data_IF_178128478298
#
_entry.id   IF_178128478298
#
_cell.length_a   1.000
_cell.length_b   1.000
_cell.length_c   1.000
_cell.angle_alpha   90.00
_cell.angle_beta   90.00
_cell.angle_gamma   90.00
#
_symmetry.space_group_name_H-M   'P 1'
#
loop_
_entity.id
_entity.type
_entity.pdbx_description
1 polymer ?
#
# COMPACT_ATOMS: atom_id res chain seq x y z
N UNK A 1 4.08 19.46 -3.92
CA UNK A 1 4.58 19.06 -5.32
C UNK A 1 4.56 17.87 -6.00
N UNK A 2 4.84 17.40 -6.86
CA UNK A 2 4.96 16.01 -7.26
C UNK A 2 6.50 16.58 -8.56
N UNK A 3 7.40 16.26 -7.36
CA UNK A 3 8.71 16.20 -8.22
C UNK A 3 9.04 14.55 -8.70
N UNK A 4 8.78 14.42 -10.04
CA UNK A 4 8.33 13.37 -10.56
C UNK A 4 9.77 14.07 -11.77
N UNK A 5 11.13 13.81 -12.38
CA UNK A 5 11.91 14.15 -13.12
C UNK A 5 12.67 13.42 -14.10
N UNK A 6 12.18 13.27 -15.49
CA UNK A 6 13.07 12.32 -16.23
C UNK A 6 14.04 12.78 -17.16
N UNK A 7 14.94 11.99 -17.21
CA UNK A 7 16.26 12.70 -18.14
C UNK A 7 16.27 12.15 -19.41
N UNK A 8 15.83 12.99 -20.22
CA UNK A 8 16.21 11.87 -21.88
C UNK A 8 16.82 11.36 -22.57
N UNK A 9 17.90 11.81 -22.26
CA UNK A 9 19.33 11.38 -22.69
C UNK A 9 20.37 10.43 -21.73
N UNK A 10 20.43 9.25 -22.38
CA UNK A 10 21.62 8.41 -22.66
C UNK A 10 21.05 7.27 -22.36
N UNK A 11 21.18 6.81 -23.78
CA UNK A 11 20.82 5.12 -24.13
C UNK A 11 21.30 3.71 -23.59
N UNK A 12 21.53 4.15 -22.54
CA UNK A 12 22.34 2.85 -21.47
C UNK A 12 21.27 2.32 -20.44
N UNK A 13 20.64 1.24 -20.61
CA UNK A 13 19.74 0.58 -19.61
C UNK A 13 20.65 0.06 -18.64
N UNK A 14 20.40 0.85 -17.74
CA UNK A 14 20.93 0.74 -16.13
C UNK A 14 19.55 0.70 -15.26
N UNK A 15 19.07 -0.07 -14.71
CA UNK A 15 17.54 -0.02 -13.79
C UNK A 15 18.01 0.13 -12.57
N UNK A 16 18.69 1.71 -12.55
CA UNK A 16 18.96 1.98 -10.90
C UNK A 16 18.95 4.04 -11.04
N UNK A 17 17.25 4.40 -10.91
CA UNK A 17 17.26 5.62 -10.75
C UNK A 17 17.51 6.30 -8.96
N UNK A 18 18.61 6.31 -8.81
CA UNK A 18 19.15 6.70 -7.05
C UNK A 18 19.01 8.16 -6.81
N UNK A 19 19.21 9.32 -7.79
CA UNK A 19 20.07 10.12 -7.34
C UNK A 19 19.51 11.91 -7.72
N UNK A 20 18.67 11.50 -8.65
CA UNK A 20 17.67 12.76 -9.47
C UNK A 20 16.92 13.61 -8.34
N UNK A 21 17.49 14.88 -8.06
CA UNK A 21 15.94 15.86 -7.31
C UNK A 21 16.68 16.14 -5.67
N UNK A 22 17.56 15.70 -5.29
CA UNK A 22 17.84 15.58 -3.90
C UNK A 22 18.88 16.98 -3.99
N UNK A 23 19.81 17.30 -5.00
CA UNK A 23 20.41 18.51 -5.12
C UNK A 23 19.70 20.05 -5.08
N UNK A 24 19.89 20.72 -3.93
CA UNK A 24 19.40 21.91 -4.10
C UNK A 24 17.58 21.77 -3.18
N UNK A 25 17.29 20.47 -2.54
CA UNK A 25 15.82 20.03 -2.17
C UNK A 25 15.48 21.19 -0.79
N UNK A 26 17.11 21.54 -0.06
CA UNK A 26 17.04 22.36 1.34
C UNK A 26 16.25 23.75 0.97
N UNK A 27 17.17 24.18 -0.19
CA UNK A 27 16.59 25.38 -0.69
C UNK A 27 15.16 25.36 -1.31
N UNK A 28 14.90 24.94 -2.17
CA UNK A 28 13.44 24.55 -2.41
C UNK A 28 12.50 24.25 -1.33
N UNK A 29 12.33 23.36 -0.50
CA UNK A 29 11.95 23.31 0.73
C UNK A 29 11.48 24.47 1.37
N UNK A 30 12.93 25.40 1.63
CA UNK A 30 12.50 26.81 2.54
C UNK A 30 11.95 26.99 1.78
N UNK A 31 11.89 27.62 0.68
CA UNK A 31 11.24 28.40 -0.37
C UNK A 31 9.49 27.88 -0.54
N UNK A 32 9.36 26.62 -0.74
CA UNK A 32 8.04 26.15 -0.77
C UNK A 32 7.49 26.33 0.90
N UNK A 33 7.99 26.35 2.11
CA UNK A 33 7.79 26.28 3.23
C UNK A 33 7.07 28.21 3.16
N UNK A 34 7.78 29.08 2.72
CA UNK A 34 7.54 30.06 2.54
C UNK A 34 6.46 30.71 1.96
N UNK A 35 6.22 29.97 0.77
CA UNK A 35 5.19 30.26 0.09
C UNK A 35 3.65 29.55 0.59
N UNK A 36 3.70 28.74 1.40
CA UNK A 36 2.73 27.82 2.46
C UNK A 36 2.87 26.58 2.19
N UNK A 37 3.46 25.80 1.66
CA UNK A 37 3.24 24.75 1.70
C UNK A 37 3.75 23.88 2.92
N UNK A 38 3.05 23.10 3.27
CA UNK A 38 2.83 22.04 5.29
C UNK A 38 3.93 21.14 4.94
N UNK A 39 3.64 20.25 3.29
CA UNK A 39 3.95 18.87 3.31
C UNK A 39 4.62 18.52 2.33
N UNK A 40 5.54 17.74 1.58
CA UNK A 40 6.02 17.38 0.72
C UNK A 40 5.89 16.28 0.23
N UNK A 41 6.05 15.38 -1.01
CA UNK A 41 5.90 14.12 -1.31
C UNK A 41 6.90 13.51 -2.24
N UNK A 42 7.80 12.09 -2.39
CA UNK A 42 8.86 11.52 -2.74
C UNK A 42 8.22 10.27 -3.03
N UNK A 43 8.36 10.27 -4.67
CA UNK A 43 7.97 8.51 -5.12
C UNK A 43 9.53 8.23 -5.38
N UNK A 44 9.14 6.96 -5.01
CA UNK A 44 10.44 6.28 -5.20
C UNK A 44 9.40 4.81 -5.94
N UNK A 45 10.17 3.98 -6.63
CA UNK A 45 9.95 2.91 -7.72
C UNK A 45 10.11 1.52 -7.99
N UNK A 46 9.47 0.52 -7.38
CA UNK A 46 10.17 -0.72 -7.12
C UNK A 46 9.06 -1.96 -7.58
N UNK A 47 9.61 -2.06 -8.78
CA UNK A 47 9.19 -3.82 -9.56
C UNK A 47 9.58 -5.18 -9.27
N UNK A 48 8.25 -5.93 -9.62
CA UNK A 48 8.20 -7.22 -9.25
C UNK A 48 8.55 -7.83 -10.34
N UNK A 49 9.58 -8.71 -10.15
CA UNK A 49 9.95 -9.72 -11.39
C UNK A 49 10.64 -10.79 -10.83
N UNK A 50 10.79 -11.93 -11.50
CA UNK A 50 12.02 -13.25 -10.77
C UNK A 50 13.17 -12.78 -10.09
N UNK A 51 13.87 -11.76 -10.58
CA UNK A 51 14.63 -10.97 -9.36
C UNK A 51 15.05 -9.58 -9.14
N UNK A 52 13.51 -9.08 -8.89
CA UNK A 52 13.67 -8.05 -8.64
C UNK A 52 12.20 -7.67 -7.52
N UNK A 53 12.42 -6.88 -6.24
CA UNK A 53 13.18 -6.12 -6.34
C UNK A 53 15.03 -6.43 -5.87
N UNK A 54 15.78 -6.09 -6.62
CA UNK A 54 16.91 -6.49 -6.04
C UNK A 54 17.30 -5.90 -4.63
N UNK A 55 18.40 -6.29 -3.78
CA UNK A 55 18.74 -5.82 -2.39
C UNK A 55 19.27 -4.51 -2.82
N UNK A 56 20.02 -4.05 -3.42
CA UNK A 56 20.44 -2.73 -4.15
C UNK A 56 19.52 -1.80 -4.14
N UNK A 57 18.17 -2.20 -5.19
CA UNK A 57 17.39 -0.92 -5.52
C UNK A 57 16.26 -0.88 -4.14
N UNK A 58 15.89 -1.69 -3.44
CA UNK A 58 15.63 -1.54 -2.12
C UNK A 58 16.16 -0.67 -1.25
N UNK A 59 18.15 -1.01 -0.74
CA UNK A 59 18.61 -0.24 -0.04
C UNK A 59 18.52 1.30 -0.78
N UNK A 60 19.02 1.57 -1.97
CA UNK A 60 18.68 2.81 -2.73
C UNK A 60 17.38 3.60 -2.46
N UNK A 61 16.79 3.20 -2.74
CA UNK A 61 15.35 3.80 -2.67
C UNK A 61 14.98 4.00 -1.26
N UNK A 62 15.36 3.10 0.02
CA UNK A 62 15.27 3.84 1.14
C UNK A 62 15.97 5.00 1.49
N UNK A 63 17.44 4.89 1.20
CA UNK A 63 18.49 5.62 1.76
C UNK A 63 17.86 7.61 0.98
N UNK A 64 17.65 7.09 0.05
CA UNK A 64 16.94 8.55 -0.94
C UNK A 64 15.58 8.83 0.37
N UNK A 65 14.64 8.13 0.21
CA UNK A 65 13.79 8.70 0.75
C UNK A 65 13.86 8.95 2.42
N UNK A 66 14.71 8.69 2.77
CA UNK A 66 15.58 9.14 4.08
C UNK A 66 15.84 10.27 4.37
N UNK A 67 16.64 10.46 3.34
CA UNK A 67 17.48 11.77 2.86
C UNK A 67 16.56 13.16 2.57
N UNK A 68 15.76 12.62 2.10
CA UNK A 68 14.69 13.46 1.78
C UNK A 68 13.76 13.82 2.65
N UNK A 69 13.63 12.65 3.54
CA UNK A 69 12.56 13.34 4.73
C UNK A 69 13.26 14.18 5.54
N UNK A 70 14.63 13.72 6.21
CA UNK A 70 15.26 14.63 6.85
C UNK A 70 15.31 15.93 6.46
N UNK A 71 15.48 16.01 5.00
CA UNK A 71 15.68 17.69 4.89
C UNK A 71 14.47 18.31 4.47
N UNK A 72 13.21 17.43 4.66
CA UNK A 72 11.97 18.57 4.50
C UNK A 72 11.63 18.43 6.24
N UNK A 73 12.05 18.03 6.97
CA UNK A 73 11.74 17.88 9.00
C UNK A 73 12.54 19.32 8.54
N UNK A 74 13.81 19.58 8.55
CA UNK A 74 14.46 20.46 8.65
C UNK A 74 13.77 21.88 8.25
N UNK A 75 13.08 21.55 7.20
CA UNK A 75 12.60 22.70 6.70
C UNK A 75 11.24 22.87 6.97
N UNK A 76 10.90 22.49 8.17
CA UNK A 76 9.26 22.35 8.30
C UNK A 76 8.50 21.92 7.32
N UNK A 77 8.62 20.89 6.54
CA UNK A 77 7.58 20.16 5.88
C UNK A 77 7.30 19.08 6.47
N UNK A 78 6.44 18.65 6.20
CA UNK A 78 6.14 17.04 6.47
C UNK A 78 6.04 15.95 5.40
N UNK A 79 7.26 15.14 5.57
CA UNK A 79 7.28 14.61 4.32
C UNK A 79 6.48 13.30 4.42
N UNK A 80 5.73 12.82 3.08
CA UNK A 80 5.15 11.63 2.64
C UNK A 80 5.96 11.03 2.30
N UNK A 81 6.53 9.81 2.52
CA UNK A 81 7.06 8.83 2.08
C UNK A 81 6.72 7.59 1.23
N UNK A 82 6.72 7.39 -0.29
CA UNK A 82 6.01 6.80 -0.71
C UNK A 82 6.71 5.77 -1.53
N UNK A 83 7.31 5.04 -1.36
CA UNK A 83 8.01 3.31 -1.82
C UNK A 83 7.09 2.47 -2.37
N UNK A 84 6.63 2.93 -3.58
CA UNK A 84 5.65 2.05 -4.43
C UNK A 84 5.98 1.26 -5.25
N UNK A 85 5.77 -0.18 -4.59
CA UNK A 85 5.83 -1.29 -5.88
C UNK A 85 4.44 -1.16 -6.66
N UNK A 86 5.25 -1.82 -7.91
CA UNK A 86 4.33 -1.61 -9.54
C UNK A 86 3.59 -3.18 -9.22
N UNK A 87 2.39 -2.97 -9.66
CA UNK A 87 1.25 -4.46 -10.01
C UNK A 87 1.62 -4.48 -11.61
N UNK A 88 2.61 -4.11 -11.92
CA UNK A 88 3.44 -4.71 -13.24
C UNK A 88 3.05 -6.54 -12.92
N UNK A 89 3.30 -7.06 -14.00
CA UNK A 89 3.47 -8.84 -13.58
C UNK A 89 2.53 -9.86 -13.39
N UNK A 90 2.60 -11.02 -13.72
CA UNK A 90 1.53 -11.71 -13.39
C UNK A 90 1.69 -12.56 -11.74
N UNK A 91 2.69 -11.65 -11.21
CA UNK A 91 3.02 -12.83 -8.89
C UNK A 91 1.41 -12.50 -8.63
N UNK A 92 1.61 -13.42 -7.67
CA UNK A 92 0.43 -13.49 -6.78
C UNK A 92 0.51 -12.84 -6.15
N UNK A 93 -0.75 -12.66 -5.27
CA UNK A 93 -0.89 -11.63 -3.72
C UNK A 93 -0.19 -12.19 -2.58
N UNK A 94 0.55 -12.83 -2.21
CA UNK A 94 1.10 -13.38 -1.52
C UNK A 94 2.50 -13.20 -1.66
N UNK A 95 3.37 -13.14 -3.13
CA UNK A 95 4.40 -12.38 -3.82
C UNK A 95 4.17 -11.05 -3.63
N UNK A 96 3.23 -10.24 -3.69
CA UNK A 96 3.07 -8.86 -3.39
C UNK A 96 3.16 -8.39 -2.25
N UNK A 97 2.75 -9.27 -1.09
CA UNK A 97 3.05 -8.96 0.15
C UNK A 97 4.53 -9.23 0.94
N UNK A 98 4.64 -10.31 0.12
CA UNK A 98 6.49 -10.57 0.83
C UNK A 98 7.08 -9.34 0.22
N UNK A 99 7.40 -9.12 -0.69
CA UNK A 99 7.97 -7.90 -1.36
C UNK A 99 7.48 -6.59 -1.17
N UNK A 100 6.29 -6.33 -0.58
CA UNK A 100 5.93 -5.25 0.23
C UNK A 100 6.44 -4.89 1.76
N UNK A 101 6.62 -6.10 2.47
CA UNK A 101 6.91 -6.21 3.69
C UNK A 101 8.86 -5.92 4.00
N UNK A 102 9.14 -7.02 2.71
CA UNK A 102 10.93 -6.22 2.46
C UNK A 102 10.78 -4.73 2.44
N UNK A 103 10.24 -4.22 1.46
CA UNK A 103 10.44 -2.58 0.96
C UNK A 103 10.01 -1.73 2.33
N UNK A 104 9.14 -2.34 2.97
CA UNK A 104 8.85 -1.24 4.34
C UNK A 104 9.89 -1.16 5.22
N UNK A 105 10.44 -2.77 5.43
CA UNK A 105 11.55 -3.23 5.94
C UNK A 105 12.65 -1.92 6.01
N UNK A 106 13.09 -1.81 4.42
CA UNK A 106 14.49 -1.47 4.26
C UNK A 106 13.83 0.22 4.56
N UNK A 107 12.73 0.66 3.79
CA UNK A 107 12.42 2.30 4.24
C UNK A 107 11.99 2.55 5.93
N UNK A 108 11.93 1.50 6.75
CA UNK A 108 11.98 2.19 8.07
C UNK A 108 13.28 2.03 9.09
N UNK A 109 14.15 1.00 8.11
CA UNK A 109 15.46 1.29 9.02
C UNK A 109 16.23 2.22 8.39
N UNK A 110 15.90 2.99 6.92
CA UNK A 110 16.75 3.61 6.40
C UNK A 110 16.21 5.38 7.19
N UNK A 111 14.87 5.84 7.38
CA UNK A 111 14.41 6.53 8.00
C UNK A 111 14.68 6.50 9.59
N UNK A 112 15.03 5.55 10.58
CA UNK A 112 15.64 5.65 11.27
C UNK A 112 16.98 5.95 11.46
N UNK A 113 17.92 4.69 10.66
CA UNK A 113 19.44 5.50 10.57
C UNK A 113 19.26 6.79 9.92
N UNK A 114 18.86 7.65 9.54
CA UNK A 114 18.85 9.35 9.26
C UNK A 114 18.02 10.19 10.28
N UNK A 115 17.34 9.38 11.36
CA UNK A 115 17.10 10.06 12.33
C UNK A 115 15.72 11.05 12.29
N UNK A 116 14.95 10.63 11.19
CA UNK A 116 13.80 11.01 10.73
C UNK A 116 12.42 11.04 12.58
N UNK A 117 12.13 11.75 12.32
CA UNK A 117 10.90 11.99 13.15
C UNK A 117 9.75 11.44 13.16
N UNK A 118 9.52 9.96 13.16
CA UNK A 118 8.24 9.59 12.12
C UNK A 118 7.06 9.81 13.11
N UNK A 119 6.46 10.82 13.82
CA UNK A 119 5.41 11.20 14.27
C UNK A 119 5.23 12.60 13.42
N UNK A 120 5.71 12.85 12.94
CA UNK A 120 6.31 13.89 11.74
C UNK A 120 6.05 13.47 10.36
N UNK A 121 5.87 12.26 10.14
CA UNK A 121 5.75 11.94 8.32
C UNK A 121 4.54 11.13 8.43
N UNK A 122 4.00 11.56 6.80
CA UNK A 122 3.20 9.91 6.62
C UNK A 122 3.50 8.90 5.46
N UNK A 123 3.22 8.25 5.65
CA UNK A 123 3.45 6.87 4.43
C UNK A 123 2.68 6.92 3.14
N UNK A 124 3.00 6.14 2.59
CA UNK A 124 2.33 6.42 0.90
C UNK A 124 2.53 5.37 0.27
N UNK A 125 1.91 4.12 0.31
CA UNK A 125 2.26 2.73 0.28
C UNK A 125 1.28 2.36 -0.93
N UNK A 126 1.83 1.23 -2.02
CA UNK A 126 0.83 0.81 -2.46
C UNK A 126 -0.09 0.10 -1.63
N UNK A 127 -1.36 -0.34 -2.12
CA UNK A 127 -1.98 -1.58 -1.52
C UNK A 127 -1.66 -2.89 -2.23
N UNK A 128 -1.16 -4.08 -1.09
CA UNK A 128 -1.13 -5.39 -1.14
C UNK A 128 -2.19 -5.88 -2.45
N UNK A 129 -2.15 -5.93 -3.84
CA UNK A 129 -2.61 -6.60 -5.07
C UNK A 129 -1.97 -7.33 -5.48
N UNK A 130 -2.02 -8.40 -6.10
CA UNK A 130 -1.36 -9.41 -7.20
C UNK A 130 -1.38 -8.45 -8.71
N UNK A 131 -0.59 -9.02 -9.15
CA UNK A 131 0.21 -8.76 -11.07
C UNK A 131 -1.29 -8.03 -11.52
N UNK A 132 -1.38 -7.55 -12.14
CA UNK A 132 -2.16 -7.27 -13.44
C UNK A 132 -2.68 -7.96 -14.06
N UNK A 133 -1.58 -8.87 -14.53
CA UNK A 133 -1.59 -9.78 -15.28
C UNK A 133 -1.80 -11.26 -14.87
N UNK A 134 -1.73 -11.09 -13.43
CA UNK A 134 -2.17 -12.23 -12.73
C UNK A 134 -3.31 -13.13 -13.18
N UNK A 135 -2.87 -14.28 -13.80
CA UNK A 135 -4.59 -15.09 -13.57
C UNK A 135 -5.54 -15.49 -12.50
N UNK A 136 -4.78 -15.40 -11.31
CA UNK A 136 -6.01 -15.57 -10.38
C UNK A 136 -6.43 -14.16 -10.07
N UNK A 137 -7.66 -13.97 -9.90
CA UNK A 137 -8.28 -12.73 -9.68
C UNK A 137 -8.70 -12.84 -8.09
N UNK A 138 -8.75 -11.77 -7.13
CA UNK A 138 -9.18 -11.54 -5.74
C UNK A 138 -9.97 -10.40 -5.40
N UNK A 139 -11.45 -10.63 -5.46
CA UNK A 139 -12.15 -9.67 -5.53
C UNK A 139 -12.29 -8.98 -3.59
N UNK A 140 -12.28 -7.64 -3.39
CA UNK A 140 -12.41 -7.15 -2.33
C UNK A 140 -13.57 -7.83 -1.04
N UNK A 141 -14.64 -8.43 -2.06
CA UNK A 141 -15.48 -8.93 -0.76
C UNK A 141 -15.32 -10.66 -0.80
N UNK A 142 -14.52 -11.26 -1.55
CA UNK A 142 -14.08 -13.07 -1.09
C UNK A 142 -13.00 -13.17 0.32
N UNK A 143 -14.09 -13.43 1.17
CA UNK A 143 -13.19 -13.91 2.60
C UNK A 143 -12.96 -15.93 1.80
N UNK A 144 -11.17 -15.97 2.18
CA UNK A 144 -10.78 -17.38 1.84
C UNK A 144 -9.89 -17.14 2.81
N UNK A 145 -10.83 -17.76 3.84
CA UNK A 145 -10.02 -18.00 5.29
C UNK A 145 -8.89 -19.37 5.08
N UNK A 146 -7.47 -17.80 4.94
CA UNK A 146 -6.03 -18.71 4.59
C UNK A 146 -5.32 -18.22 6.33
N UNK A 147 -6.45 -17.86 7.25
CA UNK A 147 -5.86 -17.80 8.95
C UNK A 147 -6.11 -19.34 9.23
N UNK A 148 -5.41 -20.71 8.83
CA UNK A 148 -5.45 -21.39 10.22
C UNK A 148 -4.44 -22.01 10.55
N UNK A 149 -2.99 -21.58 9.76
CA UNK A 149 -1.73 -22.36 9.95
C UNK A 149 -0.72 -21.51 11.14
N UNK A 150 -1.12 -20.22 11.05
CA UNK A 150 -0.33 -19.99 12.05
C UNK A 150 -0.61 -19.27 13.42
N UNK A 151 -1.62 -19.22 14.14
CA UNK A 151 -1.85 -19.18 15.28
C UNK A 151 -2.51 -20.36 15.78
N UNK A 152 -2.75 -21.50 15.21
CA UNK A 152 -2.35 -22.91 16.00
C UNK A 152 -1.06 -23.13 16.18
N UNK A 153 -0.15 -22.81 15.21
CA UNK A 153 1.41 -23.85 15.86
C UNK A 153 1.93 -22.87 17.13
N UNK A 154 1.97 -21.23 17.22
CA UNK A 154 2.75 -20.45 18.21
C UNK A 154 1.92 -21.02 19.62
N UNK A 155 0.02 -21.41 19.71
CA UNK A 155 -0.19 -21.60 20.79
C UNK A 155 0.20 -22.89 21.37
N UNK A 156 0.50 -23.88 20.78
CA UNK A 156 0.82 -25.40 21.11
C UNK A 156 2.48 -25.62 21.54
N UNK A 157 2.93 -24.58 20.78
CA UNK A 157 4.50 -24.85 21.33
C UNK A 157 4.76 -24.30 22.78
N UNK A 158 3.83 -23.13 23.04
CA UNK A 158 4.60 -23.06 24.84
C UNK A 158 3.61 -23.90 25.96
N UNK A 159 2.51 -24.74 25.87
CA UNK A 159 2.06 -25.75 26.36
C UNK A 159 2.97 -27.09 26.20
N UNK A 160 4.00 -26.92 26.79
CA UNK A 160 4.76 -28.51 27.26
C UNK A 160 5.12 -28.63 28.44
N UNK A 161 4.36 -29.39 29.36
CA UNK A 161 4.74 -29.44 31.00
C UNK A 161 5.54 -30.52 30.69
N UNK A 162 6.47 -31.23 31.78
CA UNK A 162 7.61 -32.25 31.54
C UNK A 162 6.87 -33.59 32.00
N UNK A 163 6.12 -34.15 31.48
CA UNK A 163 6.12 -35.69 31.76
C UNK A 163 6.16 -36.82 30.62
N UNK A 164 7.64 -37.39 30.73
CA UNK A 164 8.12 -38.36 29.54
C UNK A 164 7.06 -38.89 29.14
N UNK A 165 6.61 -39.21 28.37
CA UNK A 165 6.01 -40.46 27.49
C UNK A 165 6.55 -40.09 25.96
N UNK A 166 7.42 -41.18 25.59
CA UNK A 166 7.84 -40.82 23.96
C UNK A 166 7.02 -41.44 22.78
N UNK A 167 6.08 -40.69 22.42
CA UNK A 167 5.46 -40.84 21.18
C UNK A 167 6.05 -41.11 19.59
N UNK A 168 5.58 -42.10 18.97
CA UNK A 168 6.12 -42.71 17.57
C UNK A 168 5.55 -41.61 16.90
N UNK A 169 6.66 -41.15 15.80
CA UNK A 169 6.85 -40.32 14.75
C UNK A 169 5.08 -40.57 13.59
N UNK A 170 5.15 -41.56 13.46
CA UNK A 170 3.45 -42.25 12.81
C UNK A 170 2.42 -42.01 13.18
N UNK A 171 2.34 -41.84 14.50
CA UNK A 171 0.92 -41.09 15.36
C UNK A 171 0.46 -39.77 15.27
N UNK A 172 1.85 -38.95 15.40
CA UNK A 172 1.44 -37.40 15.36
C UNK A 172 0.34 -37.14 14.05
N UNK A 173 0.61 -37.88 12.49
CA UNK A 173 0.46 -37.35 11.34
C UNK A 173 -1.43 -37.55 11.22
N UNK A 174 -1.31 -38.67 11.64
CA UNK A 174 -2.92 -38.82 11.30
C UNK A 174 -3.77 -37.87 12.88
N UNK A 175 -3.14 -37.55 13.75
CA UNK A 175 -3.96 -36.78 14.61
C UNK A 175 -4.20 -35.86 14.17
N UNK A 176 -3.43 -35.09 13.59
CA UNK A 176 -3.69 -33.79 13.01
C UNK A 176 -4.71 -33.77 12.19
N UNK A 177 -4.70 -34.77 10.90
CA UNK A 177 -5.54 -34.77 9.86
C UNK A 177 -7.10 -35.09 10.32
N UNK A 178 -7.18 -35.85 11.84
CA UNK A 178 -8.34 -36.14 11.62
C UNK A 178 -9.28 -34.64 12.89
N UNK A 179 -8.12 -33.81 13.45
CA UNK A 179 -9.00 -32.97 14.13
C UNK A 179 -9.68 -31.69 12.85
N UNK A 180 -8.63 -31.42 11.85
CA UNK A 180 -9.31 -30.53 11.05
C UNK A 180 -10.39 -31.06 10.16
N UNK A 181 -11.20 -32.36 10.43
CA UNK A 181 -12.52 -32.48 9.92
C UNK A 181 -13.11 -32.60 10.94
N UNK A 182 -13.54 -32.31 12.07
CA UNK A 182 -14.34 -31.85 12.99
C UNK A 182 -14.76 -30.20 13.39
N UNK A 183 -14.09 -29.75 13.00
CA UNK A 183 -13.77 -27.94 13.71
C UNK A 183 -14.93 -27.41 12.31
N UNK A 184 -15.90 -27.89 12.16
CA UNK A 184 -16.95 -26.58 11.36
C UNK A 184 -17.96 -26.09 11.96
N UNK A 185 -17.95 -26.44 13.44
CA UNK A 185 -19.42 -25.70 14.55
C UNK A 185 -19.01 -24.29 14.94
N UNK A 186 -19.89 -23.41 13.91
CA UNK A 186 -20.14 -22.43 14.50
C UNK A 186 -19.72 -21.20 14.75
N UNK A 187 -18.45 -21.07 13.94
CA UNK A 187 -17.79 -19.77 13.61
C UNK A 187 -18.28 -18.73 13.21
N UNK A 188 -19.36 -17.66 13.62
CA UNK A 188 -19.99 -16.40 13.33
C UNK A 188 -18.26 -16.29 11.94
N UNK A 189 -18.69 -16.17 10.80
CA UNK A 189 -18.17 -15.61 9.53
C UNK A 189 -18.16 -14.39 9.43
N UNK A 190 -16.56 -13.91 9.50
CA UNK A 190 -16.53 -12.06 9.67
C UNK A 190 -17.04 -12.01 8.36
N UNK A 191 -18.40 -11.00 8.37
CA UNK A 191 -18.19 -10.49 7.15
C UNK A 191 -17.55 -9.20 6.89
N UNK A 192 -16.76 -9.22 5.34
CA UNK A 192 -16.64 -8.22 4.54
C UNK A 192 -15.23 -7.95 4.12
N UNK A 193 -13.96 -8.62 4.71
CA UNK A 193 -13.13 -8.15 4.39
C UNK A 193 -12.07 -9.18 3.48
N UNK A 194 -11.84 -8.98 2.01
CA UNK A 194 -11.58 -9.86 1.19
C UNK A 194 -9.68 -9.74 0.97
N UNK A 195 -9.33 -10.86 0.46
CA UNK A 195 -7.91 -11.27 0.92
C UNK A 195 -6.76 -9.84 0.89
N UNK A 196 -7.71 -8.22 -0.12
CA UNK A 196 -6.47 -7.36 -0.14
C UNK A 196 -6.37 -6.76 0.69
N UNK A 197 -7.89 -6.41 1.55
CA UNK A 197 -7.42 -5.98 2.72
C UNK A 197 -6.56 -6.59 3.55
N UNK A 198 -6.70 -7.86 3.91
CA UNK A 198 -6.08 -8.62 4.77
C UNK A 198 -4.24 -8.72 4.72
N UNK A 199 -4.08 -8.60 3.28
CA UNK A 199 -2.55 -8.74 2.96
C UNK A 199 -1.85 -7.46 3.31
N UNK A 200 -2.67 -6.57 2.99
CA UNK A 200 -2.28 -5.04 3.16
C UNK A 200 -2.34 -5.00 4.52
N UNK A 201 -3.19 -5.26 5.58
CA UNK A 201 -3.04 -4.90 6.85
C UNK A 201 -2.36 -5.37 7.42
N UNK A 202 -1.72 -6.77 7.00
CA UNK A 202 -0.47 -7.77 7.95
C UNK A 202 0.51 -7.75 7.22
N UNK A 203 0.79 -7.03 6.32
CA UNK A 203 2.31 -6.15 5.94
C UNK A 203 2.42 -4.85 6.57
N UNK A 204 1.52 -3.97 7.17
CA UNK A 204 1.27 -2.88 7.30
C UNK A 204 1.96 -3.11 9.09
N UNK A 205 1.34 -3.86 9.96
CA UNK A 205 1.49 -5.01 11.13
C UNK A 205 3.11 -5.12 11.02
N UNK A 206 3.31 -5.53 10.13
CA UNK A 206 4.57 -6.45 10.17
C UNK A 206 5.62 -6.03 10.49
N UNK A 207 5.49 -4.19 9.42
CA UNK A 207 6.68 -3.61 9.07
C UNK A 207 6.48 -2.01 9.59
N UNK A 208 5.40 -1.06 9.59
CA UNK A 208 5.36 0.13 9.77
C UNK A 208 5.32 0.05 11.64
N UNK A 209 5.90 1.04 12.10
CA UNK A 209 5.97 1.66 13.45
C UNK A 209 5.12 2.24 13.57
N UNK A 210 4.40 2.09 14.84
CA UNK A 210 3.11 3.06 15.57
C UNK A 210 3.11 3.60 15.63
N UNK A 211 4.51 4.99 15.49
CA UNK A 211 4.76 6.59 16.24
C UNK A 211 4.35 7.04 14.63
N UNK A 212 4.10 6.51 13.24
CA UNK A 212 3.50 6.74 11.94
C UNK A 212 2.21 7.55 12.14
N UNK A 213 1.59 9.04 12.57
CA UNK A 213 0.18 9.11 12.31
C UNK A 213 -0.70 8.27 11.49
N UNK A 214 -0.35 8.05 10.24
CA UNK A 214 -1.23 8.25 9.02
C UNK A 214 -0.36 7.22 7.97
N UNK A 215 -1.52 6.65 6.97
CA UNK A 215 -1.07 5.80 5.95
C UNK A 215 -1.90 6.48 4.73
N UNK A 216 -1.37 7.14 3.65
CA UNK A 216 -2.62 7.63 2.85
C UNK A 216 -2.19 6.67 1.66
N UNK A 217 -3.04 5.72 1.13
CA UNK A 217 -2.75 5.15 0.10
C UNK A 217 -2.82 5.78 -1.54
N UNK A 218 -1.84 5.12 -2.25
CA UNK A 218 -1.96 5.72 -3.83
C UNK A 218 -2.62 4.33 -4.77
N UNK A 219 -3.19 4.83 -5.42
CA UNK A 219 -4.45 4.21 -6.22
C UNK A 219 -3.46 3.31 -6.88
N UNK A 220 -2.33 3.41 -7.06
CA UNK A 220 -1.63 2.70 -8.14
C UNK A 220 -2.53 2.72 -9.69
N UNK A 221 -2.63 2.02 -10.83
CA UNK A 221 -3.68 1.77 -11.80
C UNK A 221 -4.89 1.04 -11.44
N UNK A 222 -5.55 0.98 -9.99
CA UNK A 222 -7.04 0.64 -9.99
C UNK A 222 -7.69 1.47 -10.77
N UNK A 223 -9.18 1.02 -10.82
CA UNK A 223 -10.29 2.33 -11.06
C UNK A 223 -10.78 2.97 -10.10
N UNK A 224 -11.02 4.08 -10.27
CA UNK A 224 -11.87 4.55 -9.17
C UNK A 224 -12.63 3.64 -8.33
N UNK A 225 -13.11 3.01 -8.61
CA UNK A 225 -14.12 2.11 -7.97
C UNK A 225 -13.79 1.18 -7.06
N UNK A 226 -13.06 0.68 -7.67
CA UNK A 226 -11.89 -0.45 -7.17
C UNK A 226 -10.53 0.57 -5.54
N UNK A 227 -10.41 1.14 -6.53
CA UNK A 227 -9.40 1.86 -4.84
C UNK A 227 -10.33 2.71 -4.00
N UNK A 228 -12.04 2.55 -4.25
CA UNK A 228 -12.63 2.83 -2.81
C UNK A 228 -13.24 1.68 -2.45
N UNK A 229 -13.20 0.75 -3.22
CA UNK A 229 -14.01 -0.39 -2.32
C UNK A 229 -12.51 -1.48 -1.71
N UNK A 230 -11.48 -1.17 -2.11
CA UNK A 230 -10.41 -1.65 -1.70
C UNK A 230 -10.24 -0.97 -0.09
N UNK A 231 -10.04 0.63 -0.43
CA UNK A 231 -10.29 1.14 0.88
C UNK A 231 -10.69 0.56 2.03
N UNK A 232 -12.10 0.61 1.62
CA UNK A 232 -12.87 0.40 2.24
C UNK A 232 -13.27 -0.72 3.16
N UNK A 233 -12.51 -2.00 1.90
CA UNK A 233 -12.36 -3.18 2.50
C UNK A 233 -10.86 -3.35 4.16
N UNK A 234 -9.47 -2.44 3.11
CA UNK A 234 -8.74 -2.16 4.60
C UNK A 234 -9.31 -1.87 5.76
N UNK A 235 -10.16 -0.72 5.47
CA UNK A 235 -10.95 -0.13 7.15
C UNK A 235 -11.45 -1.22 7.49
N UNK A 236 -12.24 -1.95 6.77
CA UNK A 236 -13.19 -3.03 7.70
C UNK A 236 -12.59 -4.06 7.82
N UNK A 237 -10.93 -4.31 8.15
CA UNK A 237 -9.76 -5.74 8.65
C UNK A 237 -10.37 -5.39 9.72
N UNK A 238 -10.58 -7.16 10.45
CA UNK A 238 -10.48 -6.79 12.13
C UNK A 238 -8.97 -6.86 12.42
N UNK A 239 -9.03 -5.97 14.07
CA UNK A 239 -7.97 -6.25 14.54
C UNK A 239 -6.94 -4.98 14.71
N UNK A 240 -5.80 -4.45 15.10
CA UNK A 240 -4.99 -3.04 15.81
C UNK A 240 -4.65 -2.88 14.15
N UNK A 241 -4.85 -1.30 14.29
CA UNK A 241 -5.16 -0.70 13.12
C UNK A 241 -4.18 1.34 13.89
N UNK A 242 -2.93 1.02 14.45
CA UNK A 242 -2.51 2.11 15.55
C UNK A 242 -2.63 3.29 14.06
N UNK A 243 -2.71 3.17 13.02
CA UNK A 243 -2.52 4.13 12.11
C UNK A 243 -4.03 4.72 11.23
N UNK A 244 -4.05 5.98 11.06
CA UNK A 244 -5.70 6.47 10.20
C UNK A 244 -4.72 5.94 8.44
N UNK A 245 -5.94 4.56 8.32
CA UNK A 245 -5.85 4.15 7.09
C UNK A 245 -6.83 5.34 5.47
N UNK A 246 -5.87 5.93 4.91
CA UNK A 246 -6.91 7.34 4.11
C UNK A 246 -6.21 6.94 2.82
N UNK A 247 -6.44 8.21 1.71
CA UNK A 247 -5.82 7.80 0.35
C UNK A 247 -5.06 9.66 -0.18
N UNK A 248 -4.62 9.04 -0.72
CA UNK A 248 -3.63 10.10 -0.94
C UNK A 248 -3.50 10.07 -3.18
N UNK A 249 -5.20 9.95 -3.81
CA UNK A 249 -5.10 9.62 -5.15
C UNK A 249 -5.39 10.68 -5.88
N UNK A 250 -4.39 10.27 -7.37
CA UNK A 250 -4.77 11.15 -8.27
C UNK A 250 -5.85 10.11 -9.02
N UNK A 251 -5.49 10.12 -10.02
CA UNK A 251 -6.09 8.93 -11.08
C UNK A 251 -7.51 9.14 -10.53
N UNK A 252 -7.53 8.12 -9.39
CA UNK A 252 -8.96 7.37 -8.69
C UNK A 252 -9.96 8.40 -8.28
N UNK A 253 -9.31 10.06 -8.12
CA UNK A 253 -10.35 11.16 -7.65
C UNK A 253 -10.46 12.25 -8.85
N UNK A 254 -9.89 12.09 -10.03
CA UNK A 254 -9.51 12.97 -10.99
C UNK A 254 -10.25 12.35 -12.55
N UNK A 255 -10.26 11.04 -12.75
CA UNK A 255 -10.76 10.45 -13.95
C UNK A 255 -12.08 11.14 -14.09
N UNK A 256 -12.92 10.84 -13.70
CA UNK A 256 -14.34 11.30 -13.86
C UNK A 256 -14.33 12.86 -14.07
N UNK A 257 -13.43 13.41 -13.25
CA UNK A 257 -13.41 14.99 -13.06
C UNK A 257 -13.13 15.47 -14.34
N UNK A 258 -12.05 15.01 -15.06
CA UNK A 258 -11.12 14.99 -16.12
C UNK A 258 -12.32 14.63 -17.37
N UNK A 259 -13.01 13.49 -17.44
CA UNK A 259 -13.93 12.97 -18.14
C UNK A 259 -15.55 13.91 -18.18
N UNK A 260 -15.75 14.50 -17.41
CA UNK A 260 -16.92 15.53 -17.39
C UNK A 260 -16.14 16.48 -17.90
N UNK A 261 -15.36 17.45 -17.15
CA UNK A 261 -14.52 18.56 -17.77
C UNK A 261 -14.01 19.05 -19.26
N UNK A 262 -13.85 17.83 -19.98
CA UNK A 262 -13.26 17.92 -21.19
C UNK A 262 -12.28 19.18 -21.52
N UNK A 263 -11.96 19.58 -20.67
CA UNK A 263 -10.60 21.12 -20.92
C UNK A 263 -11.96 22.21 -21.40
N UNK A 264 -13.33 22.31 -21.43
CA UNK A 264 -13.97 23.23 -21.34
C UNK A 264 -14.96 24.24 -20.68
N UNK A 265 -14.35 24.96 -20.60
CA UNK A 265 -15.08 26.29 -19.55
C UNK A 265 -16.64 26.38 -19.22
N UNK A 266 -17.11 25.74 -19.83
CA UNK A 266 -18.66 25.27 -20.10
C UNK A 266 -19.18 23.95 -18.64
N UNK A 267 -17.95 23.07 -18.98
CA UNK A 267 -17.77 21.99 -18.09
C UNK A 267 -17.59 22.00 -16.61
N UNK A 268 -16.86 23.37 -16.11
CA UNK A 268 -16.19 23.33 -15.11
C UNK A 268 -17.31 22.83 -14.08
N UNK A 269 -18.22 23.65 -13.99
CA UNK A 269 -19.70 23.05 -12.93
C UNK A 269 -19.32 21.52 -12.73
N UNK A 270 -19.44 21.09 -14.15
CA UNK A 270 -19.91 19.07 -13.82
C UNK A 270 -17.98 18.13 -13.57
N UNK A 271 -17.23 18.93 -14.03
CA UNK A 271 -15.92 18.48 -13.20
C UNK A 271 -16.50 18.54 -11.88
N UNK A 272 -16.72 19.65 -11.23
CA UNK A 272 -17.01 20.12 -9.63
C UNK A 272 -17.86 19.12 -9.16
N UNK A 273 -18.78 18.88 -9.74
CA UNK A 273 -19.93 17.47 -9.22
C UNK A 273 -19.30 16.36 -9.24
N UNK A 274 -18.28 15.81 -9.86
CA UNK A 274 -17.82 14.40 -9.93
C UNK A 274 -17.09 14.41 -9.24
N UNK A 275 -16.26 15.57 -8.84
CA UNK A 275 -15.02 15.54 -7.79
C UNK A 275 -15.76 15.51 -6.42
N UNK A 276 -16.83 15.92 -5.98
CA UNK A 276 -17.51 15.99 -4.46
C UNK A 276 -18.18 14.73 -4.80
N UNK A 277 -18.61 14.26 -6.04
CA UNK A 277 -19.00 12.62 -5.67
C UNK A 277 -17.70 10.97 -5.17
N UNK A 278 -16.64 11.81 -5.79
CA UNK A 278 -15.89 11.24 -5.67
C UNK A 278 -14.57 11.01 -4.32
N UNK A 279 -14.62 12.76 -4.10
CA UNK A 279 -14.21 12.53 -2.44
C UNK A 279 -15.34 12.07 -1.37
N UNK A 280 -16.54 11.95 -1.53
CA UNK A 280 -17.49 11.70 -0.71
C UNK A 280 -17.31 10.25 -0.53
N UNK A 281 -17.42 9.50 -1.84
CA UNK A 281 -17.05 7.97 -2.08
C UNK A 281 -15.77 7.57 -1.16
N UNK A 282 -14.31 8.70 -1.64
CA UNK A 282 -13.52 8.11 -1.04
C UNK A 282 -12.68 8.55 0.69
N UNK A 283 -13.97 9.15 1.34
CA UNK A 283 -14.37 10.20 2.51
C UNK A 283 -14.97 9.25 3.15
N UNK A 284 -16.17 8.03 2.84
CA UNK A 284 -16.80 6.92 3.08
C UNK A 284 -15.77 5.48 3.07
N UNK A 285 -15.07 5.79 2.22
CA UNK A 285 -13.84 4.62 2.49
C UNK A 285 -13.21 4.61 3.26
N UNK A 286 -12.41 5.45 3.56
CA UNK A 286 -11.53 5.85 4.62
C UNK A 286 -12.03 5.64 6.13
N UNK A 287 -13.65 5.30 6.05
CA UNK A 287 -13.97 5.00 7.25
C UNK A 287 -14.96 3.36 7.08
N UNK A 288 -14.53 3.18 6.30
CA UNK A 288 -15.07 1.38 6.18
C UNK A 288 -16.58 1.30 6.25
N UNK A 289 -17.33 2.53 5.65
CA UNK A 289 -18.57 2.75 5.20
C UNK A 289 -18.68 2.66 3.53
N UNK A 290 -18.03 2.73 3.06
CA UNK A 290 -18.33 2.33 1.58
C UNK A 290 -18.75 1.10 0.94
N UNK A 291 -19.71 0.74 0.49
CA UNK A 291 -20.22 -0.99 0.25
C UNK A 291 -20.30 -1.17 -1.61
N UNK A 292 -20.04 -0.12 -2.22
CA UNK A 292 -19.76 0.18 -3.43
C UNK A 292 -20.86 0.40 -4.22
N UNK A 293 -21.30 0.74 -5.48
CA UNK A 293 -22.12 1.11 -6.33
C UNK A 293 -22.51 2.62 -6.57
N UNK A 294 -21.47 3.41 -6.27
CA UNK A 294 -21.71 4.58 -6.84
C UNK A 294 -20.42 5.23 -8.36
N UNK A 295 -20.77 4.60 -9.34
CA UNK A 295 -20.12 4.58 -10.45
C UNK A 295 -19.75 5.85 -10.83
N UNK A 296 -18.50 6.93 -11.12
CA UNK A 296 -18.61 8.00 -11.91
C UNK A 296 -18.55 7.83 -13.34
N UNK A 297 -18.74 9.18 -14.24
CA UNK A 297 -18.21 8.49 -15.81
C UNK A 297 -17.28 7.70 -15.89
N UNK A 298 -16.22 7.31 -15.48
CA UNK A 298 -15.23 6.66 -15.50
C UNK A 298 -15.04 5.32 -14.17
N UNK A 299 -15.93 5.10 -13.52
CA UNK A 299 -15.86 4.77 -12.59
C UNK A 299 -14.83 2.80 -12.55
N UNK A 300 -15.11 2.60 -13.33
CA UNK A 300 -14.88 1.19 -13.60
C UNK A 300 -13.89 0.51 -14.70
N UNK A 301 -13.43 1.79 -15.54
CA UNK A 301 -12.10 1.83 -16.10
C UNK A 301 -10.83 1.37 -15.49
N UNK A 302 -10.02 0.84 -16.09
CA UNK A 302 -8.62 0.38 -15.45
C UNK A 302 -7.83 1.77 -15.55
N UNK A 303 -7.85 2.84 -14.87
CA UNK A 303 -7.18 3.55 -15.02
C UNK A 303 -5.46 3.35 -15.37
N UNK A 304 -4.75 2.59 -15.59
CA UNK A 304 -3.18 2.27 -16.13
C UNK A 304 -2.90 2.40 -17.34
N UNK A 305 -1.87 3.06 -17.76
CA UNK A 305 -1.88 3.37 -18.54
C UNK A 305 0.00 2.64 -18.94
N UNK A 306 0.07 1.27 -19.99
CA UNK A 306 1.50 1.02 -19.54
C UNK A 306 2.26 2.39 -20.50
N UNK A 307 3.47 1.99 -19.82
CA UNK A 307 4.73 2.67 -20.29
C UNK A 307 4.40 3.97 -20.06
N UNK A 308 3.60 4.63 -19.13
CA UNK A 308 3.19 5.58 -18.57
C UNK A 308 4.76 6.56 -17.71
N UNK A 309 5.40 7.37 -18.16
CA UNK A 309 6.23 7.88 -17.71
C UNK A 309 5.67 8.81 -16.64
N UNK A 310 5.40 8.79 -15.04
CA UNK A 310 4.81 9.62 -13.85
C UNK A 310 5.85 10.09 -14.12
#
# INVERSE_FOLDING_TARGET
MNTSTYCPHSGIDFPIFPFLGLDGLAERCAQYRKDGAEFAKWRCVLKITSHTPSYLAMMENANVLARYASICQQNGLVPIVEPEVLPDGDHDLATAQKVTEHVLSFTYKALMDHHVYLEGTLLKPNMVTAGQSCTQRYTPEEVRVFTHFTNSCITKQMARKPTGVKFSRKQLTTKCARQSAQATGGVKRPHGTGPIGLATVTALQRTVPVSVPGITFLSGGQSEEEAAINLSAINCVEGHKPWRLTFSYGRALQASVLAAWQGKPENVHKGQEELLKRAKVCGLASLGKYKGGQTGAAGDQTLFVPSHAY
#
